data_IF_161999257671
#
_entry.id   IF_161999257671
#
_cell.length_a   1.000
_cell.length_b   1.000
_cell.length_c   1.000
_cell.angle_alpha   90.00
_cell.angle_beta   90.00
_cell.angle_gamma   90.00
#
_symmetry.space_group_name_H-M   'P 1'
#
loop_
_entity.id
_entity.type
_entity.pdbx_description
1 polymer ?
#
# COMPACT_ATOMS: atom_id res chain seq x y z
N UNK A 1 -11.46 21.73 -1.00
CA UNK A 1 -12.60 20.99 -1.98
C UNK A 1 -11.20 19.78 -1.55
N UNK A 2 -11.56 19.10 -0.98
CA UNK A 2 -10.43 17.54 -0.68
C UNK A 2 -10.94 17.33 -2.49
N UNK A 3 -8.81 16.86 -2.80
CA UNK A 3 -8.78 16.65 -4.08
C UNK A 3 -9.09 15.23 -3.99
N UNK A 4 -9.62 14.27 -5.13
CA UNK A 4 -9.84 12.71 -5.48
C UNK A 4 -8.42 12.46 -5.88
N UNK A 5 -8.23 11.88 -5.59
CA UNK A 5 -6.71 11.51 -6.21
C UNK A 5 -6.66 10.45 -7.31
N UNK A 6 -7.93 9.65 -7.22
CA UNK A 6 -8.25 9.15 -8.26
C UNK A 6 -8.36 9.24 -9.64
N UNK A 7 -8.23 10.32 -9.79
CA UNK A 7 -8.02 11.67 -11.38
C UNK A 7 -6.26 11.55 -11.90
N UNK A 8 -5.60 11.07 -10.46
CA UNK A 8 -4.31 10.95 -11.02
C UNK A 8 -3.60 10.05 -11.06
N UNK A 9 -3.10 9.70 -12.21
CA UNK A 9 -2.82 7.98 -12.83
C UNK A 9 -0.92 8.40 -12.85
N UNK A 10 -0.87 8.58 -11.30
CA UNK A 10 1.07 8.90 -11.00
C UNK A 10 1.31 9.05 -10.07
N UNK A 11 2.11 8.97 -9.06
CA UNK A 11 2.92 9.39 -7.92
C UNK A 11 2.54 10.60 -7.68
N UNK A 12 2.15 11.09 -6.79
CA UNK A 12 2.03 12.77 -5.96
C UNK A 12 3.32 13.33 -4.92
N UNK A 13 3.74 12.08 -4.74
CA UNK A 13 4.36 12.62 -3.38
C UNK A 13 6.30 11.57 -3.55
N UNK A 14 7.04 11.69 -3.01
CA UNK A 14 8.73 11.77 -3.23
C UNK A 14 8.91 10.34 -3.25
N UNK A 15 8.11 9.36 -2.46
CA UNK A 15 8.35 8.37 -1.82
C UNK A 15 8.26 6.62 -2.81
N UNK A 16 7.57 7.41 -4.00
CA UNK A 16 7.26 6.12 -4.92
C UNK A 16 8.36 5.44 -6.01
N UNK A 17 9.64 6.07 -5.75
CA UNK A 17 10.25 6.17 -6.55
C UNK A 17 11.68 5.97 -5.89
N UNK A 18 12.71 4.43 -5.95
CA UNK A 18 13.73 3.87 -4.76
C UNK A 18 15.04 5.21 -5.31
N UNK A 19 14.90 5.70 -3.90
CA UNK A 19 15.57 7.09 -3.87
C UNK A 19 17.28 7.23 -4.50
N UNK A 20 17.52 5.56 -4.26
CA UNK A 20 18.70 5.60 -4.80
C UNK A 20 19.12 4.88 -6.53
N UNK A 21 17.97 4.76 -6.76
CA UNK A 21 17.31 4.30 -8.25
C UNK A 21 17.71 2.89 -8.69
N UNK A 22 18.19 2.29 -7.09
CA UNK A 22 18.12 0.64 -7.17
C UNK A 22 17.53 -0.37 -7.63
N UNK A 23 16.76 -0.48 -8.55
CA UNK A 23 15.44 -1.81 -8.24
C UNK A 23 15.26 -2.60 -8.06
N UNK A 24 16.81 -3.07 -8.45
CA UNK A 24 17.02 -4.65 -8.35
C UNK A 24 17.07 -5.25 -6.79
N UNK A 25 17.39 -4.48 -5.66
CA UNK A 25 17.18 -4.83 -4.75
C UNK A 25 16.18 -5.27 -4.29
N UNK A 26 14.94 -4.78 -4.69
CA UNK A 26 13.42 -5.29 -4.46
C UNK A 26 13.24 -6.76 -5.42
N UNK A 27 13.96 -6.94 -5.78
CA UNK A 27 13.69 -8.47 -6.80
C UNK A 27 13.63 -9.75 -5.66
N UNK A 28 12.66 -10.46 -5.86
CA UNK A 28 12.49 -11.88 -5.29
C UNK A 28 13.52 -12.88 -6.43
N UNK A 29 14.42 -13.55 -5.20
CA UNK A 29 15.35 -14.74 -5.64
C UNK A 29 14.71 -15.71 -6.34
N UNK A 30 15.09 -16.70 -7.23
CA UNK A 30 13.95 -17.91 -7.80
C UNK A 30 13.72 -18.16 -6.68
N UNK A 31 13.86 -18.82 -5.51
CA UNK A 31 13.97 -19.37 -4.75
C UNK A 31 12.71 -18.87 -4.25
N UNK A 32 12.69 -17.65 -3.56
CA UNK A 32 11.88 -17.00 -3.19
C UNK A 32 10.75 -16.98 -4.10
N UNK A 33 10.64 -16.76 -5.44
CA UNK A 33 9.13 -16.54 -6.08
C UNK A 33 9.16 -18.80 -6.41
N UNK A 34 10.10 -19.42 -6.16
CA UNK A 34 9.46 -21.06 -6.06
C UNK A 34 8.80 -21.13 -5.22
N UNK A 35 9.32 -20.71 -3.70
CA UNK A 35 8.28 -20.70 -2.66
C UNK A 35 6.98 -20.29 -2.79
N UNK A 36 6.93 -18.91 -3.62
CA UNK A 36 5.58 -18.55 -3.23
C UNK A 36 4.72 -19.25 -4.43
N UNK A 37 5.25 -20.11 -5.09
CA UNK A 37 4.14 -21.27 -6.14
C UNK A 37 3.73 -22.22 -4.95
N UNK A 38 4.45 -22.79 -4.61
CA UNK A 38 4.58 -23.75 -3.89
C UNK A 38 3.35 -23.40 -2.49
N UNK A 39 3.96 -22.14 -1.94
CA UNK A 39 2.80 -22.14 -0.61
C UNK A 39 1.86 -21.45 -0.66
N UNK A 40 1.86 -20.23 -1.74
CA UNK A 40 0.96 -19.61 -1.93
C UNK A 40 1.23 -17.55 -1.19
N UNK A 41 2.41 -17.81 -0.72
CA UNK A 41 2.99 -17.12 -0.16
C UNK A 41 4.42 -16.38 -0.09
N UNK A 42 5.30 -15.30 0.21
CA UNK A 42 6.40 -15.72 0.28
C UNK A 42 7.15 -13.92 1.13
N UNK A 43 7.68 -14.11 1.91
CA UNK A 43 8.21 -13.09 2.56
C UNK A 43 9.64 -12.39 1.93
N UNK A 44 9.56 -11.16 1.46
CA UNK A 44 10.06 -10.69 0.76
C UNK A 44 11.78 -9.94 1.53
N UNK A 45 13.19 -9.55 1.26
CA UNK A 45 13.72 -9.20 1.87
C UNK A 45 14.08 -7.85 2.53
N UNK A 46 13.32 -6.89 1.48
CA UNK A 46 13.38 -5.50 1.58
C UNK A 46 12.03 -4.85 2.31
N UNK A 47 12.43 -3.85 2.22
CA UNK A 47 11.39 -2.97 2.87
C UNK A 47 11.31 -1.69 2.59
N UNK A 48 9.79 -1.45 2.79
CA UNK A 48 9.49 0.25 2.55
C UNK A 48 10.82 0.96 3.42
N UNK A 49 11.02 2.53 3.17
CA UNK A 49 11.58 3.23 3.90
C UNK A 49 10.83 3.69 5.14
N UNK A 50 11.79 4.35 6.02
CA UNK A 50 11.54 4.56 6.94
C UNK A 50 10.36 6.01 7.68
N UNK A 51 10.90 6.50 6.40
CA UNK A 51 10.16 7.78 6.51
C UNK A 51 8.97 7.91 5.19
N UNK A 52 8.78 6.84 4.07
CA UNK A 52 7.41 6.33 4.01
C UNK A 52 6.86 5.74 4.64
N UNK A 53 7.54 4.75 5.93
CA UNK A 53 6.23 4.18 6.68
C UNK A 53 5.66 5.10 7.48
N UNK A 54 6.81 5.96 8.17
CA UNK A 54 5.83 7.38 8.64
C UNK A 54 4.72 7.65 8.41
N UNK A 55 5.13 8.15 7.44
CA UNK A 55 3.99 8.52 5.86
C UNK A 55 2.40 7.94 6.07
N UNK A 56 3.01 6.60 5.91
CA UNK A 56 1.85 5.60 5.87
C UNK A 56 0.87 4.96 7.16
N UNK A 57 1.59 5.37 8.39
CA UNK A 57 1.48 5.27 9.78
C UNK A 57 0.76 6.57 9.95
N UNK A 58 1.37 7.63 9.94
CA UNK A 58 0.64 9.03 9.42
C UNK A 58 -1.12 9.41 8.95
N UNK A 59 -0.77 8.59 7.61
CA UNK A 59 -2.08 8.60 6.62
C UNK A 59 -3.01 7.67 7.52
N UNK A 60 -2.33 6.87 7.82
CA UNK A 60 -3.41 5.85 8.92
C UNK A 60 -4.37 6.54 9.55
N UNK A 61 -3.37 7.17 10.59
CA UNK A 61 -3.96 7.73 11.79
C UNK A 61 -4.93 8.62 11.32
N UNK A 62 -4.98 9.52 10.53
CA UNK A 62 -5.82 10.34 9.31
C UNK A 62 -7.03 10.08 8.82
N UNK A 63 -7.15 8.62 8.60
CA UNK A 63 -7.80 7.91 7.80
C UNK A 63 -8.78 7.17 8.91
N UNK A 64 -8.30 6.72 9.61
CA UNK A 64 -9.32 6.25 10.93
C UNK A 64 -9.72 6.96 12.07
N UNK A 65 -9.67 8.42 11.84
CA UNK A 65 -10.10 9.66 12.65
C UNK A 65 -11.75 9.03 12.17
N UNK A 66 -12.33 9.50 13.23
CA UNK A 66 -14.11 9.96 13.21
C UNK A 66 -14.40 10.95 12.10
N UNK A 67 -13.53 11.85 11.86
CA UNK A 67 -14.17 12.80 11.20
C UNK A 67 -13.65 12.48 9.66
N UNK A 68 -12.61 11.78 9.25
CA UNK A 68 -12.77 10.73 7.67
C UNK A 68 -13.64 9.64 7.59
N UNK A 69 -14.07 9.25 8.47
CA UNK A 69 -15.33 8.39 8.50
C UNK A 69 -16.30 8.25 7.36
N UNK A 70 -17.02 9.31 7.52
CA UNK A 70 -18.30 10.11 6.47
C UNK A 70 -17.47 10.57 4.92
N UNK A 71 -16.18 10.68 4.65
CA UNK A 71 -15.66 11.02 3.64
C UNK A 71 -16.53 10.20 2.43
N UNK A 72 -16.67 11.44 1.23
CA UNK A 72 -17.17 10.58 0.20
C UNK A 72 -16.55 9.83 -0.65
N UNK A 73 -15.20 10.30 -0.47
CA UNK A 73 -14.12 9.54 -1.35
C UNK A 73 -14.19 7.57 -1.25
N UNK A 74 -14.47 7.53 0.23
CA UNK A 74 -14.63 6.43 0.33
C UNK A 74 -15.30 4.91 0.06
N UNK A 75 -15.20 4.09 -0.94
CA UNK A 75 -15.98 3.00 -1.46
C UNK A 75 -16.63 2.29 -0.46
N UNK A 76 -16.02 1.84 1.09
CA UNK A 76 -16.66 1.09 2.24
C UNK A 76 -15.99 1.58 3.03
N UNK A 77 -16.44 2.30 4.19
CA UNK A 77 -15.37 2.13 5.74
C UNK A 77 -16.31 1.36 6.67
N UNK A 78 -15.50 1.37 7.66
CA UNK A 78 -16.32 0.07 8.85
C UNK A 78 -15.36 0.70 9.99
N UNK A 79 -15.11 1.40 10.82
CA UNK A 79 -14.29 1.78 11.77
C UNK A 79 -14.08 0.55 12.89
N UNK A 80 -15.36 -0.68 12.26
CA UNK A 80 -14.29 -1.19 13.32
C UNK A 80 -15.08 -2.59 13.18
N UNK A 81 -14.99 -3.89 12.36
CA UNK A 81 -15.72 -5.30 11.71
C UNK A 81 -15.26 -6.07 12.36
N UNK A 82 -14.77 -5.92 13.99
CA UNK A 82 -14.71 -6.70 15.03
C UNK A 82 -15.53 -7.39 15.69
N UNK A 83 -16.26 -8.77 15.24
CA UNK A 83 -17.26 -9.12 15.77
C UNK A 83 -16.98 -9.14 17.36
N UNK A 84 -15.93 -9.45 17.62
CA UNK A 84 -15.31 -9.97 19.24
C UNK A 84 -14.56 -9.92 19.70
N UNK A 85 -14.43 -9.61 20.54
CA UNK A 85 -12.88 -8.77 21.44
C UNK A 85 -12.88 -7.76 21.83
N UNK A 86 -11.34 -6.94 22.50
CA UNK A 86 -11.15 -5.69 22.71
C UNK A 86 -9.90 -5.14 21.46
N UNK A 87 -10.03 -6.05 20.50
CA UNK A 87 -9.26 -5.51 18.92
C UNK A 87 -10.27 -4.85 18.47
N UNK A 88 -9.29 -3.68 17.42
CA UNK A 88 -10.40 -3.00 16.61
C UNK A 88 -9.70 -3.65 14.90
N UNK A 89 -10.53 -3.78 14.10
CA UNK A 89 -10.68 -4.43 12.97
C UNK A 89 -10.91 -3.23 12.03
N UNK A 90 -10.31 -2.39 11.95
CA UNK A 90 -10.84 -1.35 10.92
C UNK A 90 -10.59 -1.75 9.23
N UNK A 91 -11.64 -1.30 8.55
CA UNK A 91 -11.97 -1.93 7.30
C UNK A 91 -12.32 -1.10 6.22
N UNK A 92 -12.04 -0.73 4.99
CA UNK A 92 -12.10 0.46 4.29
C UNK A 92 -11.19 0.08 2.95
N UNK A 93 -12.25 0.82 1.75
CA UNK A 93 -12.05 0.34 0.37
C UNK A 93 -12.14 1.67 -0.15
N UNK A 94 -10.63 2.08 -0.85
CA UNK A 94 -10.62 3.70 -1.05
C UNK A 94 -9.43 4.49 -0.72
N UNK A 95 -9.04 4.28 0.61
CA UNK A 95 -7.47 4.84 1.51
C UNK A 95 -6.99 5.43 0.32
N UNK A 96 -6.46 4.97 -0.98
CA UNK A 96 -5.29 5.52 -1.96
C UNK A 96 -5.84 6.77 -2.93
N UNK A 97 -7.38 7.15 -2.69
CA UNK A 97 -8.01 8.05 -3.63
C UNK A 97 -7.73 9.25 -2.42
N UNK A 98 -7.60 9.02 -1.07
CA UNK A 98 -7.78 10.01 -0.32
C UNK A 98 -6.85 10.29 0.12
N UNK A 99 -5.57 10.16 0.66
CA UNK A 99 -4.09 10.37 1.01
C UNK A 99 -2.96 9.71 0.43
N UNK A 100 -2.20 10.25 0.61
CA UNK A 100 -0.98 10.65 -0.53
C UNK A 100 -0.10 8.76 -0.31
N UNK A 101 0.06 8.56 0.97
CA UNK A 101 1.19 7.65 0.99
C UNK A 101 0.48 6.22 0.48
N UNK A 102 -0.68 5.99 0.19
CA UNK A 102 -1.83 4.99 0.40
C UNK A 102 -1.99 5.22 -1.07
N UNK A 103 -1.71 6.58 -1.74
CA UNK A 103 -2.28 6.92 -3.47
C UNK A 103 -0.58 6.50 -3.95
N UNK A 104 0.65 6.64 -3.37
CA UNK A 104 2.08 6.46 -4.02
C UNK A 104 2.61 5.46 -3.90
N UNK A 105 1.40 3.94 -2.88
CA UNK A 105 1.99 2.75 -2.83
C UNK A 105 1.84 2.07 -3.93
N UNK A 106 0.71 2.52 -4.58
CA UNK A 106 0.38 1.32 -5.53
C UNK A 106 1.13 1.41 -6.52
N UNK A 107 2.44 2.42 -7.14
CA UNK A 107 3.51 2.86 -7.85
C UNK A 107 4.51 2.37 -7.16
N UNK A 108 4.99 1.48 -5.77
CA UNK A 108 6.07 1.78 -4.94
C UNK A 108 6.80 0.35 -5.51
N UNK A 109 8.06 0.70 -5.82
CA UNK A 109 9.00 -0.39 -6.31
C UNK A 109 8.64 -1.72 -5.32
N UNK A 110 9.17 -1.42 -4.14
CA UNK A 110 8.97 -2.66 -2.64
C UNK A 110 7.48 -3.72 -3.34
N UNK A 111 6.47 -2.98 -3.98
CA UNK A 111 5.29 -3.64 -3.98
C UNK A 111 5.15 -4.14 -5.57
N UNK A 112 5.53 -3.41 -6.10
CA UNK A 112 5.42 -3.67 -8.02
C UNK A 112 6.27 -4.32 -8.70
N UNK A 113 7.72 -4.72 -8.30
CA UNK A 113 8.82 -5.14 -8.53
C UNK A 113 8.33 -6.77 -8.07
N UNK A 114 8.50 -7.29 -6.55
CA UNK A 114 8.06 -8.60 -6.26
C UNK A 114 6.61 -8.43 -7.15
N UNK A 115 5.58 -7.95 -6.90
CA UNK A 115 4.17 -8.69 -7.48
C UNK A 115 4.48 -8.81 -8.91
N UNK A 116 5.08 -8.17 -9.85
CA UNK A 116 5.54 -8.45 -11.10
C UNK A 116 6.58 -10.14 -11.65
N UNK A 117 7.08 -10.32 -10.59
CA UNK A 117 7.59 -11.90 -10.84
C UNK A 117 6.63 -12.60 -10.28
N UNK A 118 5.82 -12.44 -8.92
CA UNK A 118 4.87 -13.45 -8.47
C UNK A 118 3.76 -13.82 -9.79
N UNK A 119 3.71 -12.67 -10.68
CA UNK A 119 1.98 -12.56 -11.37
C UNK A 119 2.65 -13.03 -12.83
N UNK A 120 4.07 -12.82 -13.24
CA UNK A 120 4.88 -13.29 -14.30
C UNK A 120 4.03 -12.09 -15.59
N UNK A 121 3.79 -10.88 -15.18
CA UNK A 121 2.61 -9.94 -15.85
C UNK A 121 3.19 -8.42 -15.68
N UNK A 122 3.02 -7.40 -16.06
CA UNK A 122 3.52 -5.82 -15.91
C UNK A 122 2.07 -5.40 -14.74
N UNK A 123 2.15 -4.82 -13.62
CA UNK A 123 1.29 -5.05 -12.76
C UNK A 123 1.39 -2.96 -12.80
N UNK A 124 -0.30 -2.10 -13.00
CA UNK A 124 -0.13 -1.26 -12.64
C UNK A 124 -1.35 -1.15 -11.91
#
# INVERSE_FOLDING_TARGET
MKIDLSTISQPIGKYSTAADGNLQRFRLTKDQVNSYRKHGFVVGKESLSEEFMELLCADLDFLISPENANNSLWHECHLNECDSGSDVLFHALGAWRISEGFHDLLWQPAVTIPATQLLDADIR
#
